data_IF_038077161954
#
_entry.id   IF_038077161954
#
_cell.length_a   1.000
_cell.length_b   1.000
_cell.length_c   1.000
_cell.angle_alpha   90.00
_cell.angle_beta   90.00
_cell.angle_gamma   90.00
#
_symmetry.space_group_name_H-M   'P 1'
#
loop_
_entity.id
_entity.type
_entity.pdbx_description
1 polymer ?
#
# COMPACT_ATOMS: atom_id res chain seq x y z
N UNK A 1 40.81 -18.13 22.39
CA UNK A 1 39.53 -17.91 21.68
C UNK A 1 38.09 -17.87 22.76
N UNK A 2 37.14 -17.27 22.17
CA UNK A 2 35.82 -17.05 23.29
C UNK A 2 35.56 -18.93 22.81
N UNK A 3 34.72 -19.38 24.22
CA UNK A 3 33.72 -20.39 23.99
C UNK A 3 33.27 -20.44 23.44
N UNK A 4 32.41 -21.30 22.28
CA UNK A 4 30.98 -21.39 21.83
C UNK A 4 29.98 -21.42 22.77
N UNK A 5 29.16 -20.56 23.02
CA UNK A 5 27.97 -20.64 24.30
C UNK A 5 26.99 -20.80 23.55
N UNK A 6 25.75 -21.47 24.06
CA UNK A 6 24.27 -21.25 23.28
C UNK A 6 23.93 -20.28 24.18
N UNK A 7 23.11 -18.91 23.35
CA UNK A 7 22.71 -18.01 24.09
C UNK A 7 21.20 -18.26 24.49
N UNK A 8 21.20 -17.31 25.86
CA UNK A 8 19.96 -17.23 26.60
C UNK A 8 18.37 -16.74 25.14
N UNK A 9 17.43 -17.45 25.87
CA UNK A 9 16.29 -17.25 24.77
C UNK A 9 16.00 -15.75 24.47
N UNK A 10 16.33 -15.01 25.44
CA UNK A 10 15.77 -13.41 25.11
C UNK A 10 16.81 -13.19 24.17
N UNK A 11 18.06 -12.98 24.15
CA UNK A 11 19.12 -12.92 23.35
C UNK A 11 18.57 -13.82 21.90
N UNK A 12 18.64 -14.41 21.69
CA UNK A 12 17.90 -15.72 20.67
C UNK A 12 16.78 -14.99 19.78
N UNK A 13 15.94 -14.82 20.78
CA UNK A 13 14.37 -14.02 20.34
C UNK A 13 14.52 -12.27 19.83
N UNK A 14 15.70 -11.69 20.31
CA UNK A 14 16.11 -10.43 19.78
C UNK A 14 16.94 -10.23 18.52
N UNK A 15 17.73 -11.38 18.20
CA UNK A 15 18.46 -11.89 17.31
C UNK A 15 17.57 -12.33 15.75
N UNK A 16 16.50 -12.85 16.04
CA UNK A 16 15.42 -13.30 15.42
C UNK A 16 14.44 -12.21 14.67
N UNK A 17 14.00 -11.55 15.75
CA UNK A 17 13.34 -10.04 15.32
C UNK A 17 13.81 -9.85 14.46
N UNK A 18 15.38 -9.30 14.75
CA UNK A 18 15.96 -8.69 13.26
C UNK A 18 15.80 -8.60 11.65
N UNK A 19 15.42 -10.40 11.58
CA UNK A 19 15.11 -10.75 10.68
C UNK A 19 13.82 -10.53 10.03
N UNK A 20 12.57 -10.37 11.04
CA UNK A 20 11.21 -10.07 11.10
C UNK A 20 11.00 -8.64 11.01
N UNK A 21 11.95 -8.31 11.87
CA UNK A 21 10.92 -6.78 11.81
C UNK A 21 12.45 -5.32 12.20
N UNK A 22 12.46 -4.92 11.20
CA UNK A 22 13.41 -4.02 10.69
C UNK A 22 13.07 -2.55 10.61
N UNK A 23 11.44 -2.48 11.03
CA UNK A 23 11.07 -1.08 11.06
C UNK A 23 9.41 -1.02 11.44
N UNK A 24 9.00 0.16 11.99
CA UNK A 24 7.94 0.01 12.47
C UNK A 24 6.56 -0.31 11.04
N UNK A 25 7.14 -0.04 10.04
CA UNK A 25 6.19 -0.59 8.78
C UNK A 25 6.08 -2.01 8.73
N UNK A 26 7.09 -2.55 8.67
CA UNK A 26 7.44 -4.30 9.27
C UNK A 26 6.18 -4.33 10.38
N UNK A 27 6.19 -3.97 11.46
CA UNK A 27 5.26 -3.91 12.85
C UNK A 27 4.07 -4.25 12.45
N UNK A 28 3.60 -2.86 11.44
CA UNK A 28 2.32 -2.30 11.17
C UNK A 28 1.28 -3.63 10.03
N UNK A 29 2.27 -3.85 9.19
CA UNK A 29 2.09 -5.35 7.98
C UNK A 29 1.73 -6.29 8.54
N UNK A 30 2.28 -6.95 9.67
CA UNK A 30 1.83 -8.20 10.49
C UNK A 30 0.72 -7.93 11.03
N UNK A 31 0.38 -6.82 11.70
CA UNK A 31 -0.74 -6.60 12.71
C UNK A 31 -1.94 -6.66 11.63
N UNK A 32 -1.37 -5.81 10.45
CA UNK A 32 -2.59 -5.57 9.40
C UNK A 32 -2.78 -7.15 8.77
N UNK A 33 -2.10 -7.99 8.41
CA UNK A 33 -2.19 -9.55 7.56
C UNK A 33 -3.12 -10.11 8.89
N UNK A 34 -2.83 -9.93 10.35
CA UNK A 34 -3.46 -10.72 11.31
C UNK A 34 -4.81 -10.14 11.58
N UNK A 35 -5.27 -8.44 11.45
CA UNK A 35 -6.29 -8.30 11.70
C UNK A 35 -7.49 -8.65 9.86
N UNK A 36 -6.73 -8.93 9.45
CA UNK A 36 -7.52 -9.65 7.75
C UNK A 36 -7.44 -10.99 7.78
N UNK A 37 -6.75 -11.96 8.20
CA UNK A 37 -6.93 -13.44 8.81
C UNK A 37 -8.07 -13.43 9.77
N UNK A 38 -7.91 -12.36 10.45
CA UNK A 38 -8.93 -12.31 11.70
C UNK A 38 -10.25 -11.97 11.24
N UNK A 39 -10.99 -12.34 10.10
CA UNK A 39 -12.33 -11.70 9.22
C UNK A 39 -12.44 -10.70 9.21
N UNK A 40 -11.86 -9.35 9.97
CA UNK A 40 -12.45 -7.91 10.50
C UNK A 40 -12.80 -7.14 9.34
N UNK A 41 -14.21 -6.46 9.46
CA UNK A 41 -14.89 -5.55 8.26
C UNK A 41 -13.81 -3.86 8.44
N UNK A 42 -13.53 -3.62 9.62
CA UNK A 42 -13.14 -2.47 9.82
C UNK A 42 -11.98 -2.25 10.90
N UNK A 43 -10.33 -1.80 10.51
CA UNK A 43 -9.43 -1.77 11.08
C UNK A 43 -8.85 -0.24 11.11
N UNK A 44 -8.69 0.26 12.41
CA UNK A 44 -7.90 1.19 12.99
C UNK A 44 -6.35 1.02 12.83
N UNK A 45 -6.17 2.06 12.59
CA UNK A 45 -4.08 2.27 12.64
C UNK A 45 -3.65 3.38 12.96
N UNK A 46 -3.49 3.73 14.23
CA UNK A 46 -2.54 4.95 14.72
C UNK A 46 -1.56 5.09 15.00
N UNK A 47 -0.96 6.05 14.61
CA UNK A 47 0.49 5.55 14.64
C UNK A 47 1.19 6.97 15.59
N UNK A 48 2.28 7.00 16.46
CA UNK A 48 3.07 8.48 16.62
C UNK A 48 4.67 8.56 16.62
N UNK A 49 5.08 9.50 16.78
CA UNK A 49 6.90 9.29 16.52
C UNK A 49 7.08 8.74 15.17
N UNK A 50 6.49 8.58 14.21
CA UNK A 50 6.96 7.95 12.69
C UNK A 50 6.12 6.19 13.26
N UNK A 51 5.52 6.00 14.29
CA UNK A 51 5.68 4.30 14.69
C UNK A 51 6.62 4.00 15.95
N UNK A 52 7.50 4.61 15.90
CA UNK A 52 8.71 4.28 17.21
C UNK A 52 7.96 4.26 18.26
N UNK A 53 7.34 5.87 18.66
CA UNK A 53 6.79 5.43 19.98
C UNK A 53 5.14 4.89 20.49
N UNK A 54 4.64 5.20 19.32
CA UNK A 54 3.36 4.01 19.20
C UNK A 54 2.81 3.51 17.84
N UNK A 55 2.23 2.19 18.22
CA UNK A 55 1.49 2.03 17.09
C UNK A 55 0.37 1.30 17.57
N UNK A 56 -0.82 1.54 17.55
CA UNK A 56 -2.04 1.23 17.20
C UNK A 56 -2.85 0.41 16.84
N UNK A 57 -3.21 -0.92 16.42
CA UNK A 57 -4.03 -1.28 15.31
C UNK A 57 -5.17 -1.97 15.96
N UNK A 58 -6.45 -1.68 15.84
CA UNK A 58 -7.70 -2.10 16.50
C UNK A 58 -8.67 -2.33 15.38
N UNK A 59 -9.20 -3.65 15.21
CA UNK A 59 -10.03 -4.53 14.73
C UNK A 59 -11.52 -5.07 15.22
N UNK A 60 -12.33 -5.54 14.50
CA UNK A 60 -13.47 -6.15 14.85
C UNK A 60 -13.65 -7.46 14.47
N UNK A 61 -12.41 -8.15 14.25
CA UNK A 61 -12.24 -9.40 14.03
C UNK A 61 -12.56 -10.55 14.99
N UNK A 62 -12.26 -11.90 14.84
CA UNK A 62 -13.06 -12.93 15.28
C UNK A 62 -12.50 -12.58 16.98
N UNK A 63 -11.32 -11.92 17.36
CA UNK A 63 -10.83 -12.12 18.39
C UNK A 63 -9.66 -12.93 18.42
N UNK A 64 -9.46 -13.57 20.08
CA UNK A 64 -8.70 -14.11 21.04
C UNK A 64 -9.06 -15.04 21.94
N UNK A 65 -9.05 -16.23 21.48
CA UNK A 65 -9.66 -16.66 23.17
C UNK A 65 -8.32 -16.46 24.34
N UNK A 66 -8.87 -16.62 25.18
CA UNK A 66 -8.27 -16.15 26.43
C UNK A 66 -7.37 -16.89 26.78
N UNK A 67 -7.32 -18.60 26.29
CA UNK A 67 -6.03 -19.75 26.98
C UNK A 67 -5.37 -19.79 25.45
N UNK A 68 -5.51 -18.90 24.81
CA UNK A 68 -4.66 -19.37 23.46
C UNK A 68 -3.86 -17.85 23.75
N UNK A 69 -4.09 -16.67 24.43
CA UNK A 69 -3.57 -15.22 23.69
C UNK A 69 -2.20 -15.42 24.50
N UNK A 70 -1.50 -15.97 25.69
CA UNK A 70 0.34 -16.34 26.08
C UNK A 70 0.77 -17.25 24.66
N UNK A 71 0.02 -18.18 23.97
CA UNK A 71 0.73 -19.01 23.28
C UNK A 71 0.69 -18.22 21.94
N UNK A 72 -0.33 -17.12 21.73
CA UNK A 72 -0.24 -16.02 20.31
C UNK A 72 1.36 -15.50 20.34
N UNK A 73 1.92 -15.28 21.66
CA UNK A 73 3.06 -14.69 21.54
C UNK A 73 4.35 -15.83 21.98
N UNK A 74 4.26 -17.20 21.72
CA UNK A 74 5.38 -18.37 21.75
C UNK A 74 5.76 -17.92 20.28
N UNK A 75 7.06 -18.24 19.90
CA UNK A 75 7.62 -18.69 18.40
C UNK A 75 6.96 -19.30 18.39
N UNK A 76 6.49 -19.98 17.13
CA UNK A 76 6.51 -21.47 15.98
C UNK A 76 4.85 -20.98 16.68
N UNK A 77 3.94 -20.39 17.32
CA UNK A 77 2.99 -20.87 17.68
C UNK A 77 2.08 -20.49 16.23
N UNK A 78 1.14 -21.09 15.74
CA UNK A 78 0.03 -20.61 14.55
C UNK A 78 -1.13 -21.63 14.36
N UNK A 79 -2.28 -20.84 14.22
CA UNK A 79 -3.50 -21.66 13.80
C UNK A 79 -3.78 -21.98 12.41
N UNK A 80 -2.72 -21.08 11.43
CA UNK A 80 -3.14 -21.03 10.38
C UNK A 80 -2.17 -22.08 9.68
N UNK A 81 -1.44 -23.01 9.30
CA UNK A 81 -0.71 -24.22 9.10
C UNK A 81 -0.65 -25.03 10.62
N UNK A 82 -0.99 -26.17 9.63
CA UNK A 82 -0.80 -27.42 10.75
C UNK A 82 0.34 -28.68 9.99
N UNK A 83 0.48 -28.65 8.56
CA UNK A 83 1.38 -29.70 8.27
C UNK A 83 1.82 -28.96 7.00
N UNK A 84 3.54 -29.87 6.48
CA UNK A 84 4.33 -29.06 6.12
C UNK A 84 3.46 -28.80 4.34
N UNK A 85 2.56 -29.62 4.15
CA UNK A 85 1.58 -29.64 2.94
C UNK A 85 1.18 -28.03 2.87
N UNK A 86 0.83 -27.92 3.77
CA UNK A 86 0.11 -26.75 4.41
C UNK A 86 0.71 -25.17 3.54
N UNK A 87 1.95 -25.35 3.50
CA UNK A 87 3.14 -24.40 3.25
C UNK A 87 2.79 -23.97 1.64
N UNK A 88 2.60 -24.93 1.08
CA UNK A 88 2.08 -25.03 -0.60
C UNK A 88 0.96 -24.00 -1.03
N UNK A 89 -0.30 -24.22 0.17
CA UNK A 89 -1.47 -24.40 -0.24
C UNK A 89 -1.36 -22.99 1.04
N UNK A 90 -0.64 -21.65 1.28
CA UNK A 90 -1.37 -20.81 1.98
C UNK A 90 -2.15 -19.30 1.85
N UNK A 91 -3.15 -19.56 1.86
CA UNK A 91 -4.24 -18.93 1.51
C UNK A 91 -3.98 -17.45 2.45
N UNK A 92 -3.79 -17.53 3.76
CA UNK A 92 -3.42 -16.67 4.39
C UNK A 92 -2.07 -15.88 4.35
N UNK A 93 -2.29 -14.47 4.66
CA UNK A 93 -1.01 -13.16 4.56
C UNK A 93 -0.03 -13.33 5.97
N UNK A 94 -0.44 -14.12 6.64
CA UNK A 94 0.66 -14.46 7.68
C UNK A 94 0.61 -15.74 8.18
N UNK A 95 1.68 -16.57 8.33
CA UNK A 95 1.49 -17.59 8.34
C UNK A 95 2.85 -18.46 9.22
N UNK A 96 3.59 -17.70 9.15
CA UNK A 96 5.22 -18.13 10.32
C UNK A 96 4.96 -18.46 11.79
N UNK A 97 4.15 -17.77 12.54
CA UNK A 97 3.93 -18.05 14.19
C UNK A 97 4.98 -17.06 14.57
N UNK A 98 5.46 -16.04 14.19
CA UNK A 98 7.13 -15.66 14.99
C UNK A 98 7.09 -13.82 14.86
N UNK A 99 5.36 -13.13 14.43
CA UNK A 99 5.34 -12.09 14.53
C UNK A 99 5.40 -11.26 15.29
N UNK A 100 3.77 -12.09 16.35
CA UNK A 100 3.75 -11.16 17.53
C UNK A 100 5.09 -11.89 18.45
N UNK A 101 5.92 -12.00 18.40
CA UNK A 101 6.35 -12.70 19.80
C UNK A 101 7.93 -12.08 19.24
N UNK A 102 8.33 -11.89 17.69
CA UNK A 102 9.34 -10.75 17.63
C UNK A 102 9.21 -9.45 17.86
N UNK A 103 8.24 -9.07 17.61
CA UNK A 103 7.25 -7.71 18.24
C UNK A 103 7.52 -7.39 19.71
N UNK A 104 7.08 -8.36 20.44
CA UNK A 104 6.94 -8.57 22.09
C UNK A 104 8.50 -8.41 22.05
N UNK A 105 9.66 -9.14 21.91
CA UNK A 105 11.00 -8.65 22.31
C UNK A 105 11.73 -7.95 21.78
N UNK A 106 11.15 -7.26 20.97
CA UNK A 106 11.71 -5.55 20.37
C UNK A 106 10.99 -4.43 21.06
N UNK A 107 9.83 -4.41 21.63
CA UNK A 107 8.91 -3.41 22.67
C UNK A 107 8.23 -3.60 23.74
N UNK A 108 7.27 -2.84 24.10
CA UNK A 108 6.00 -2.77 24.87
C UNK A 108 4.87 -3.31 24.02
N UNK A 109 4.24 -4.43 24.38
CA UNK A 109 3.23 -4.99 23.83
C UNK A 109 1.95 -4.90 24.21
N UNK A 110 0.85 -4.57 24.62
CA UNK A 110 -0.64 -4.59 25.17
C UNK A 110 -1.40 -5.24 24.05
N UNK A 111 -1.92 -6.23 24.33
CA UNK A 111 -3.43 -7.02 23.57
C UNK A 111 -4.33 -6.64 24.34
N UNK A 112 -5.58 -6.21 23.95
CA UNK A 112 -6.76 -6.08 24.40
C UNK A 112 -8.37 -7.40 23.12
N UNK A 113 -8.30 -7.87 23.72
CA UNK A 113 -9.39 -8.82 22.75
C UNK A 113 -10.61 -9.41 23.76
N UNK A 114 -11.36 -9.55 22.63
CA UNK A 114 -12.72 -10.21 23.22
C UNK A 114 -13.11 -11.17 21.84
N UNK A 115 -13.51 -12.47 22.05
CA UNK A 115 -14.24 -13.17 21.36
C UNK A 115 -16.02 -13.10 21.38
N UNK A 116 -16.67 -13.77 20.37
CA UNK A 116 -18.03 -13.29 20.77
C UNK A 116 -18.65 -14.23 21.31
N UNK A 117 -18.41 -15.29 21.76
CA UNK A 117 -18.77 -16.29 22.84
C UNK A 117 -18.44 -15.93 24.60
N UNK A 118 -17.19 -14.75 24.54
CA UNK A 118 -17.06 -14.09 25.81
C UNK A 118 -17.67 -13.47 26.45
N UNK A 119 -17.82 -13.11 27.82
CA UNK A 119 -19.04 -12.19 28.21
C UNK A 119 -17.81 -11.14 28.43
N UNK A 120 -16.73 -11.20 28.82
CA UNK A 120 -15.94 -10.22 29.35
C UNK A 120 -14.30 -10.59 28.37
N UNK A 121 -13.97 -9.35 27.85
CA UNK A 121 -12.48 -9.07 27.26
C UNK A 121 -11.17 -9.32 27.77
N UNK A 122 -9.99 -10.02 27.62
CA UNK A 122 -8.84 -10.03 28.48
C UNK A 122 -8.28 -8.57 28.10
N UNK A 123 -7.30 -8.61 28.72
CA UNK A 123 -5.46 -7.61 28.28
C UNK A 123 -4.77 -8.56 29.24
N UNK A 124 -3.94 -8.35 27.75
CA UNK A 124 -2.01 -9.43 27.97
C UNK A 124 -1.48 -7.95 27.97
N UNK A 125 -0.15 -8.30 28.64
CA UNK A 125 0.90 -6.80 28.57
C UNK A 125 1.94 -8.00 28.65
N UNK A 126 3.34 -7.61 27.54
CA UNK A 126 4.23 -8.63 27.45
C UNK A 126 5.54 -7.33 27.16
N UNK A 127 6.54 -6.81 27.90
CA UNK A 127 7.51 -5.95 27.71
C UNK A 127 8.91 -6.46 27.39
N UNK A 128 9.78 -6.50 26.27
CA UNK A 128 10.98 -7.17 25.80
C UNK A 128 10.84 -8.86 26.03
N UNK A 129 10.27 -9.27 25.71
CA UNK A 129 10.11 -10.77 25.94
C UNK A 129 9.08 -11.39 27.49
N UNK A 130 8.99 -10.46 28.46
CA UNK A 130 8.38 -10.68 30.18
C UNK A 130 7.51 -10.66 29.91
N UNK A 131 6.43 -11.92 30.30
CA UNK A 131 4.95 -11.83 30.19
C UNK A 131 4.56 -10.93 31.59
N UNK A 132 3.36 -10.60 31.46
CA UNK A 132 2.88 -9.74 32.44
C UNK A 132 1.27 -11.31 32.88
N UNK A 133 0.74 -10.85 34.08
CA UNK A 133 -0.53 -11.77 34.48
C UNK A 133 -1.06 -11.07 33.55
N UNK A 134 -2.41 -11.91 32.87
CA UNK A 134 -3.68 -11.73 32.39
C UNK A 134 -4.76 -11.72 33.06
N UNK A 135 -4.89 -9.95 32.54
CA UNK A 135 -5.98 -9.56 33.31
C UNK A 135 -7.67 -9.51 32.58
N UNK A 136 -8.48 -9.16 33.60
CA UNK A 136 -10.33 -8.60 32.36
C UNK A 136 -9.53 -7.46 31.89
N UNK A 137 -9.91 -7.33 30.17
CA UNK A 137 -9.52 -5.82 29.67
C UNK A 137 -11.43 -5.73 29.32
N UNK A 138 -11.66 -4.33 28.95
CA UNK A 138 -13.27 -3.92 28.43
C UNK A 138 -12.94 -3.44 27.11
N UNK A 139 -13.27 -4.41 25.58
CA UNK A 139 -13.96 -3.85 24.92
C UNK A 139 -15.13 -5.34 24.06
N UNK A 140 -15.66 -4.23 22.56
CA UNK A 140 -16.02 -4.95 22.32
C UNK A 140 -15.39 -6.35 21.54
N UNK A 141 -16.07 -6.76 20.61
CA UNK A 141 -15.64 -7.86 20.17
C UNK A 141 -14.42 -7.42 19.17
N UNK A 142 -12.98 -8.35 18.82
CA UNK A 142 -12.20 -8.36 18.00
C UNK A 142 -10.62 -8.10 18.98
N UNK A 143 -9.89 -7.54 17.91
CA UNK A 143 -8.42 -7.17 18.90
C UNK A 143 -7.64 -5.66 19.36
N UNK A 144 -6.93 -5.62 19.70
CA UNK A 144 -6.50 -3.71 19.62
C UNK A 144 -5.19 -4.66 20.10
N UNK A 145 -4.61 -3.87 19.51
CA UNK A 145 -3.12 -4.56 19.94
C UNK A 145 -1.96 -3.08 19.74
N UNK A 146 -1.70 -2.98 21.04
CA UNK A 146 -0.72 -1.55 21.01
C UNK A 146 0.71 -2.10 21.00
N UNK A 147 1.68 -1.08 20.66
CA UNK A 147 3.27 -1.47 20.54
C UNK A 147 3.85 -0.08 20.65
N UNK A 148 4.25 -0.06 21.81
CA UNK A 148 5.10 1.29 22.52
C UNK A 148 6.74 0.97 22.66
N UNK A 149 7.19 1.85 22.06
CA UNK A 149 8.90 2.06 23.00
C UNK A 149 9.52 0.71 21.56
N UNK A 150 9.05 0.98 20.38
CA UNK A 150 9.88 0.06 19.60
C UNK A 150 11.17 0.15 19.55
N UNK A 151 11.94 -0.89 19.60
CA UNK A 151 13.27 -1.07 19.69
C UNK A 151 13.82 -0.39 20.99
N UNK A 152 13.58 -0.04 21.84
CA UNK A 152 13.83 0.75 23.68
C UNK A 152 14.91 0.12 24.13
N UNK A 153 15.21 -1.50 23.76
CA UNK A 153 15.95 -2.83 24.60
C UNK A 153 17.37 -3.03 23.12
N UNK A 154 17.41 -2.70 21.97
CA UNK A 154 17.85 -2.64 20.73
C UNK A 154 18.55 -1.55 20.01
N UNK A 155 19.35 -0.44 20.84
CA UNK A 155 19.55 0.53 20.38
C UNK A 155 20.56 0.39 19.25
N UNK A 156 21.42 -0.57 19.06
CA UNK A 156 22.00 -0.98 17.50
C UNK A 156 21.07 -0.40 16.08
N UNK A 157 19.45 -0.75 16.55
CA UNK A 157 18.75 -0.70 15.22
C UNK A 157 18.43 0.30 15.05
N UNK A 158 18.03 1.60 16.53
CA UNK A 158 17.29 2.55 16.50
C UNK A 158 18.59 3.19 15.63
N UNK A 159 19.94 3.31 15.62
CA UNK A 159 20.69 4.39 14.65
C UNK A 159 20.34 3.97 13.27
N UNK A 160 19.76 2.91 12.51
CA UNK A 160 19.70 2.59 11.31
C UNK A 160 17.96 3.31 10.54
N UNK A 161 17.46 3.24 11.74
CA UNK A 161 15.69 3.89 11.37
C UNK A 161 16.46 5.26 10.95
N UNK A 162 15.38 5.67 9.80
CA UNK A 162 15.61 7.30 9.23
C UNK A 162 14.42 7.72 10.34
N UNK A 163 14.66 9.76 9.87
CA UNK A 163 13.62 10.28 10.85
C UNK A 163 12.46 10.07 10.78
N UNK A 164 11.33 10.07 12.21
CA UNK A 164 10.16 10.01 12.18
C UNK A 164 9.21 10.40 11.26
N UNK A 165 9.35 11.34 10.54
CA UNK A 165 8.63 11.68 9.38
C UNK A 165 8.77 10.91 7.97
N UNK A 166 9.97 10.04 7.70
CA UNK A 166 10.19 9.01 6.88
C UNK A 166 9.68 7.78 7.41
N UNK A 167 9.85 7.22 8.65
CA UNK A 167 9.17 5.75 9.22
C UNK A 167 8.05 5.84 8.71
N UNK A 168 7.06 7.09 9.45
CA UNK A 168 6.05 6.85 9.36
C UNK A 168 4.97 7.22 7.72
N UNK A 169 6.09 7.77 6.76
CA UNK A 169 5.40 7.62 5.75
C UNK A 169 5.70 6.14 5.03
N UNK A 170 7.15 4.99 5.11
CA UNK A 170 6.90 3.60 5.10
C UNK A 170 5.65 3.41 5.62
N UNK A 171 5.20 3.76 6.84
CA UNK A 171 3.12 2.91 7.50
C UNK A 171 2.87 3.36 6.88
N UNK A 172 2.61 4.69 6.07
CA UNK A 172 1.51 5.08 4.99
C UNK A 172 1.39 4.09 4.12
N UNK A 173 2.55 4.23 3.61
CA UNK A 173 2.85 3.24 2.36
C UNK A 173 2.20 1.77 2.46
N UNK A 174 2.48 1.27 3.30
CA UNK A 174 2.13 0.08 4.07
C UNK A 174 0.36 -0.42 4.09
N UNK A 175 -0.20 0.93 4.83
CA UNK A 175 -1.81 0.73 5.05
C UNK A 175 -2.44 0.78 3.93
N UNK A 176 -1.60 2.11 3.15
CA UNK A 176 -2.38 2.64 1.76
C UNK A 176 -2.67 0.95 0.74
N UNK A 177 -1.26 0.04 0.79
CA UNK A 177 -1.16 -0.99 0.24
C UNK A 177 -2.13 -1.99 0.54
N UNK A 178 -1.93 -1.84 1.75
CA UNK A 178 -3.39 -3.05 2.20
C UNK A 178 -4.63 -2.63 2.61
N UNK A 179 -5.06 -0.89 2.54
CA UNK A 179 -6.29 -1.04 2.22
C UNK A 179 -7.12 -1.22 0.47
N UNK A 180 -6.21 -0.79 -0.47
CA UNK A 180 -5.95 -1.06 -1.68
C UNK A 180 -6.28 -2.23 -2.32
N UNK A 181 -5.86 -3.18 -1.44
CA UNK A 181 -6.28 -4.57 -2.07
C UNK A 181 -6.90 -5.34 -1.52
N UNK A 182 -7.71 -5.09 0.01
CA UNK A 182 -8.70 -5.34 0.48
C UNK A 182 -10.17 -3.91 0.89
N UNK A 183 -11.02 -3.86 -0.36
CA UNK A 183 -11.82 -2.97 -0.48
C UNK A 183 -12.65 -2.83 0.33
N UNK A 184 -13.27 -4.27 0.76
CA UNK A 184 -14.50 -5.09 1.45
C UNK A 184 -14.38 -4.52 2.73
N UNK A 185 -12.77 -3.92 3.62
CA UNK A 185 -12.88 -3.78 4.64
C UNK A 185 -12.26 -2.61 5.08
N UNK A 186 -13.05 -1.68 5.63
CA UNK A 186 -13.09 0.11 6.22
C UNK A 186 -11.75 0.16 7.11
N UNK A 187 -10.58 1.18 6.10
CA UNK A 187 -9.59 1.23 7.06
C UNK A 187 -9.65 2.96 7.22
N UNK A 188 -9.30 2.58 8.48
CA UNK A 188 -8.98 4.54 9.07
C UNK A 188 -7.50 4.91 9.73
N UNK A 189 -6.84 5.54 8.71
CA UNK A 189 -5.67 5.70 9.15
C UNK A 189 -5.22 6.98 9.89
N UNK A 190 -4.91 7.10 11.40
CA UNK A 190 -4.72 8.33 11.87
C UNK A 190 -3.12 8.69 11.81
N UNK A 191 -2.11 9.31 11.61
CA UNK A 191 -0.52 9.61 12.18
C UNK A 191 -0.79 11.04 12.96
N UNK A 192 -0.07 11.02 13.76
CA UNK A 192 0.54 12.39 14.68
C UNK A 192 -1.23 12.80 15.08
N UNK A 193 -1.96 12.28 15.56
CA UNK A 193 -2.97 12.53 15.63
C UNK A 193 -4.30 13.23 14.83
N UNK A 194 -3.55 12.98 13.10
CA UNK A 194 -4.22 13.38 12.67
C UNK A 194 -4.65 12.73 11.69
N UNK A 195 -6.04 12.78 11.28
CA UNK A 195 -6.45 11.65 10.24
C UNK A 195 -6.64 11.83 9.17
N UNK A 196 -5.81 10.78 8.38
CA UNK A 196 -5.06 10.62 6.88
C UNK A 196 -6.13 10.52 5.95
N UNK A 197 -7.07 9.38 5.90
CA UNK A 197 -7.95 8.77 5.32
C UNK A 197 -8.69 8.07 6.46
N UNK A 198 -10.16 7.64 5.63
CA UNK A 198 -11.26 6.56 5.96
C UNK A 198 -11.33 5.75 4.73
N UNK A 199 -11.29 4.75 4.36
CA UNK A 199 -11.92 4.11 3.30
C UNK A 199 -13.67 3.42 3.80
N UNK A 200 -14.30 3.30 2.59
CA UNK A 200 -15.58 2.86 3.26
C UNK A 200 -15.75 1.52 3.39
N UNK A 201 -15.27 0.71 3.09
CA UNK A 201 -15.38 -0.73 3.06
C UNK A 201 -16.67 -1.43 2.36
N UNK A 202 -16.53 -0.70 1.46
CA UNK A 202 -17.98 -1.37 0.34
C UNK A 202 -17.93 -2.03 -0.92
N UNK A 203 -16.25 -2.72 -0.80
CA UNK A 203 -16.02 -3.46 -1.58
C UNK A 203 -15.86 -3.14 -2.69
N UNK A 204 -15.68 -1.64 -3.50
CA UNK A 204 -15.57 -0.94 -4.51
C UNK A 204 -14.10 -0.42 -4.65
N UNK A 205 -13.16 -0.93 -5.19
CA UNK A 205 -11.76 -0.60 -5.56
C UNK A 205 -11.57 0.96 -5.97
N UNK A 206 -12.40 0.93 -6.38
CA UNK A 206 -13.04 2.88 -6.66
C UNK A 206 -12.45 3.70 -5.65
N UNK A 207 -13.75 3.46 -4.78
CA UNK A 207 -14.09 4.21 -3.67
C UNK A 207 -12.99 4.09 -2.54
N UNK A 208 -12.03 3.12 -2.23
CA UNK A 208 -10.28 2.75 -1.68
C UNK A 208 -9.71 3.47 -2.49
N UNK A 209 -9.78 3.56 -4.05
CA UNK A 209 -8.79 4.55 -4.62
C UNK A 209 -8.84 6.05 -4.37
N UNK A 210 -9.75 6.25 -4.33
CA UNK A 210 -10.81 7.92 -3.97
C UNK A 210 -10.35 8.04 -2.55
N UNK A 211 -10.46 7.34 -1.64
CA UNK A 211 -10.03 7.47 0.01
C UNK A 211 -8.63 7.62 -0.03
N UNK A 212 -7.83 6.86 -0.53
CA UNK A 212 -6.65 6.50 -0.51
C UNK A 212 -5.42 7.27 -1.34
N UNK A 213 -5.48 7.59 -2.31
CA UNK A 213 -4.81 7.93 -3.07
C UNK A 213 -5.45 9.65 -4.06
N UNK A 214 -6.27 9.73 -2.87
CA UNK A 214 -6.93 11.25 -3.81
C UNK A 214 -8.12 11.48 -4.72
N UNK A 215 -8.73 12.50 -5.04
CA UNK A 215 -9.57 12.72 -6.05
C UNK A 215 -9.04 13.21 -7.25
N UNK A 216 -7.56 13.45 -7.37
CA UNK A 216 -6.92 14.08 -8.78
C UNK A 216 -6.62 13.01 -9.34
N UNK A 217 -6.11 11.35 -8.72
CA UNK A 217 -5.66 10.52 -9.34
C UNK A 217 -7.09 9.81 -9.55
N UNK A 218 -7.82 9.80 -8.79
CA UNK A 218 -9.03 8.42 -9.13
C UNK A 218 -10.21 9.23 -9.97
N UNK A 219 -10.27 10.53 -10.21
CA UNK A 219 -11.01 11.29 -11.45
C UNK A 219 -11.36 10.29 -12.45
N UNK A 220 -9.80 10.44 -13.10
CA UNK A 220 -9.65 9.54 -14.48
C UNK A 220 -9.23 7.91 -14.51
N UNK A 221 -9.63 7.27 -13.82
CA UNK A 221 -9.33 6.00 -13.79
C UNK A 221 -10.54 5.23 -14.35
N UNK A 222 -10.24 4.44 -15.32
CA UNK A 222 -10.73 2.91 -16.16
C UNK A 222 -10.97 2.10 -15.40
N UNK A 223 -12.12 1.20 -15.91
CA UNK A 223 -11.83 -0.71 -15.13
C UNK A 223 -11.35 -1.12 -16.07
N UNK A 224 -11.12 -2.11 -15.96
CA UNK A 224 -10.57 -3.37 -16.66
C UNK A 224 -10.77 -4.58 -15.64
N UNK A 225 -11.02 -5.40 -16.45
CA UNK A 225 -11.64 -6.87 -15.81
C UNK A 225 -11.27 -8.18 -16.80
N UNK A 226 -10.13 -9.01 -16.89
CA UNK A 226 -9.97 -9.69 -17.91
C UNK A 226 -9.64 -11.29 -17.54
N UNK A 227 -10.15 -12.32 -18.08
CA UNK A 227 -10.05 -13.92 -17.44
C UNK A 227 -9.22 -14.59 -18.57
N UNK A 228 -8.55 -14.97 -18.26
CA UNK A 228 -8.16 -16.54 -19.30
C UNK A 228 -7.24 -17.41 -18.70
N UNK A 229 -8.21 -18.80 -18.88
CA UNK A 229 -7.81 -19.92 -18.28
C UNK A 229 -8.02 -19.55 -16.95
N UNK A 230 -7.20 -19.63 -16.07
CA UNK A 230 -7.06 -19.63 -15.01
C UNK A 230 -6.68 -19.29 -14.18
N UNK A 231 -6.10 -17.71 -14.75
CA UNK A 231 -5.76 -16.63 -14.89
C UNK A 231 -6.74 -15.33 -14.68
N UNK A 232 -7.00 -14.19 -13.69
CA UNK A 232 -7.68 -13.07 -13.44
C UNK A 232 -7.07 -11.99 -13.37
N UNK A 233 -7.11 -10.74 -14.18
CA UNK A 233 -6.93 -9.56 -13.74
C UNK A 233 -7.83 -8.53 -13.93
N UNK A 234 -7.97 -7.82 -12.90
CA UNK A 234 -9.01 -7.04 -12.44
C UNK A 234 -7.96 -5.91 -12.05
N UNK A 235 -9.19 -4.64 -11.87
CA UNK A 235 -8.64 -3.18 -11.64
C UNK A 235 -8.94 -1.73 -12.13
N UNK A 236 -7.99 -0.97 -11.94
CA UNK A 236 -8.12 0.44 -12.50
C UNK A 236 -6.73 0.69 -12.91
N UNK A 237 -7.15 1.48 -13.95
CA UNK A 237 -5.83 1.98 -15.03
C UNK A 237 -6.05 3.80 -14.90
N UNK A 238 -5.15 4.54 -14.94
CA UNK A 238 -5.36 6.08 -15.82
C UNK A 238 -5.81 6.19 -17.20
N UNK A 239 -6.31 6.99 -18.04
CA UNK A 239 -6.08 7.59 -18.95
C UNK A 239 -5.30 7.83 -19.24
N UNK A 240 -4.71 8.07 -21.00
CA UNK A 240 -3.46 8.30 -21.34
C UNK A 240 -3.01 9.81 -21.17
N UNK A 241 -4.19 10.46 -21.13
CA UNK A 241 -4.27 11.90 -20.51
C UNK A 241 -3.57 11.94 -19.11
N UNK A 242 -3.75 11.28 -18.40
CA UNK A 242 -3.14 10.99 -16.52
C UNK A 242 -2.03 10.48 -16.43
N UNK A 243 -1.51 10.08 -17.46
CA UNK A 243 -0.06 9.43 -17.09
C UNK A 243 0.79 10.67 -16.40
N UNK A 244 1.49 9.91 -15.79
CA UNK A 244 2.78 10.70 -15.12
C UNK A 244 4.25 10.26 -15.18
N UNK A 245 5.00 11.67 -14.87
CA UNK A 245 6.29 11.49 -15.06
C UNK A 245 7.15 10.32 -14.06
N UNK A 246 6.49 9.58 -13.11
CA UNK A 246 7.07 8.63 -12.43
C UNK A 246 6.35 7.86 -12.29
N UNK A 247 6.64 5.92 -12.21
CA UNK A 247 6.63 4.98 -11.95
C UNK A 247 5.27 4.75 -10.30
N UNK A 248 5.47 6.32 -9.45
CA UNK A 248 5.04 5.85 -8.30
C UNK A 248 3.73 5.44 -8.08
N UNK A 249 2.43 5.74 -9.07
CA UNK A 249 1.71 5.30 -8.72
C UNK A 249 1.05 4.26 -9.46
N UNK A 250 1.92 3.16 -9.70
CA UNK A 250 1.99 1.50 -9.93
C UNK A 250 2.12 0.50 -9.41
N UNK A 251 0.34 -0.07 -8.90
CA UNK A 251 0.05 -0.84 -7.41
C UNK A 251 -0.41 -2.59 -8.07
N UNK A 252 0.93 -3.26 -8.01
CA UNK A 252 -0.12 -4.62 -8.34
C UNK A 252 0.19 -5.32 -7.37
N UNK A 253 -0.82 -6.47 -7.44
CA UNK A 253 -0.99 -7.49 -6.40
C UNK A 253 -1.53 -8.51 -7.25
N UNK A 254 -0.92 -9.45 -6.55
CA UNK A 254 -0.94 -11.20 -6.72
C UNK A 254 -1.86 -11.60 -5.40
N UNK A 255 -3.41 -12.19 -5.98
CA UNK A 255 -3.74 -13.15 -4.81
C UNK A 255 -4.02 -12.51 -3.83
N UNK A 256 -4.03 -10.68 -3.58
CA UNK A 256 -4.08 -10.22 -2.25
C UNK A 256 -2.75 -9.55 -2.18
N UNK A 257 -1.56 -9.48 -2.35
CA UNK A 257 -0.76 -9.43 -1.80
C UNK A 257 -0.01 -8.15 -2.48
N UNK A 258 0.43 -7.00 -2.04
CA UNK A 258 1.49 -6.19 -2.69
C UNK A 258 2.87 -6.75 -3.50
N UNK A 259 3.01 -6.55 -4.63
CA UNK A 259 3.87 -7.31 -4.98
C UNK A 259 4.67 -5.72 -6.19
N UNK A 260 6.48 -5.43 -6.18
CA UNK A 260 6.82 -5.42 -7.30
C UNK A 260 7.25 -6.11 -8.33
N UNK A 261 6.52 -6.11 -9.45
CA UNK A 261 6.69 -6.75 -10.53
C UNK A 261 7.17 -6.44 -11.82
N UNK A 262 8.22 -6.35 -12.28
CA UNK A 262 8.73 -6.10 -13.72
C UNK A 262 7.57 -6.64 -14.66
N UNK A 263 7.46 -7.95 -14.96
CA UNK A 263 6.19 -8.42 -16.29
C UNK A 263 5.00 -7.76 -15.90
N UNK A 264 4.50 -7.76 -15.11
CA UNK A 264 2.97 -6.34 -14.56
C UNK A 264 3.19 -5.09 -15.26
N UNK A 265 4.23 -4.84 -14.85
CA UNK A 265 4.80 -2.89 -15.19
C UNK A 265 5.21 -3.23 -16.71
N UNK A 266 5.91 -3.80 -16.73
CA UNK A 266 6.37 -4.05 -18.65
C UNK A 266 4.86 -3.80 -19.53
N UNK A 267 4.20 -4.81 -19.51
CA UNK A 267 3.02 -5.53 -20.16
C UNK A 267 2.15 -4.11 -19.77
N UNK A 268 1.84 -3.22 -18.81
CA UNK A 268 0.63 -2.09 -18.76
C UNK A 268 1.01 -1.17 -19.33
N UNK A 269 3.19 -0.59 -19.37
CA UNK A 269 3.58 0.22 -19.84
C UNK A 269 3.58 -0.17 -21.25
N UNK A 270 3.64 -1.42 -22.16
CA UNK A 270 3.70 -1.56 -23.52
C UNK A 270 2.73 -1.92 -23.80
N UNK A 271 1.25 -1.34 -23.44
CA UNK A 271 0.25 -1.62 -23.31
C UNK A 271 -0.56 -0.12 -23.81
N UNK A 272 -0.04 0.67 -23.23
CA UNK A 272 0.41 2.10 -23.45
C UNK A 272 1.14 2.75 -24.87
N UNK A 273 1.83 1.93 -25.30
CA UNK A 273 2.92 2.88 -26.08
C UNK A 273 2.22 3.09 -27.47
N UNK A 274 2.23 4.59 -27.70
CA UNK A 274 1.58 5.20 -29.04
C UNK A 274 0.13 5.84 -28.19
N UNK A 275 -0.09 5.75 -27.15
CA UNK A 275 -1.49 6.02 -26.69
C UNK A 275 -1.33 7.31 -25.52
N UNK A 276 0.34 7.26 -25.09
CA UNK A 276 0.91 8.32 -23.89
C UNK A 276 1.85 9.11 -24.41
N UNK A 277 2.40 10.25 -24.01
CA UNK A 277 3.60 10.92 -24.22
C UNK A 277 4.56 10.43 -23.64
N UNK A 278 5.97 10.71 -24.53
CA UNK A 278 7.05 9.80 -24.35
C UNK A 278 8.06 10.69 -23.02
N UNK A 279 8.12 9.27 -22.52
CA UNK A 279 8.64 9.96 -20.86
C UNK A 279 7.47 10.15 -19.70
N UNK A 280 5.90 10.07 -20.57
CA UNK A 280 4.88 9.27 -19.13
C UNK A 280 4.61 7.96 -18.92
N UNK A 281 4.36 7.95 -17.62
CA UNK A 281 4.22 6.41 -17.44
C UNK A 281 2.46 6.19 -16.87
N UNK A 282 1.75 5.21 -17.14
CA UNK A 282 0.52 5.04 -16.42
C UNK A 282 0.73 4.67 -15.12
N UNK A 283 -0.79 5.11 -15.05
CA UNK A 283 -0.66 4.56 -13.41
C UNK A 283 -1.76 3.49 -12.90
N UNK A 284 -1.80 2.77 -12.40
CA UNK A 284 -2.98 1.99 -11.89
C UNK A 284 -3.10 0.94 -10.36
N UNK A 285 -4.40 0.26 -10.98
CA UNK A 285 -4.46 -0.65 -9.26
C UNK A 285 -4.73 -1.36 -9.63
N UNK A 286 -3.42 -3.05 -10.06
CA UNK A 286 -4.42 -4.09 -11.17
C UNK A 286 -3.93 -5.17 -9.60
N UNK A 287 -4.70 -6.13 -10.00
CA UNK A 287 -5.04 -7.24 -9.17
C UNK A 287 -4.98 -8.74 -10.04
N UNK A 288 -4.16 -9.31 -9.56
CA UNK A 288 -3.96 -10.91 -10.52
C UNK A 288 -4.41 -11.75 -9.66
N UNK A 289 -5.29 -12.44 -9.99
CA UNK A 289 -5.81 -13.69 -9.41
C UNK A 289 -5.64 -14.82 -10.07
N UNK A 290 -4.52 -15.85 -9.30
CA UNK A 290 -4.17 -16.78 -10.47
C UNK A 290 -3.78 -17.93 -9.03
N UNK A 291 -3.35 -19.71 -9.85
CA UNK A 291 -3.48 -20.65 -8.85
C UNK A 291 -1.80 -20.75 -7.89
N UNK A 292 -2.10 -20.89 -6.70
CA UNK A 292 -0.98 -20.60 -5.57
C UNK A 292 0.19 -21.44 -5.92
N UNK A 293 -0.08 -22.34 -6.96
CA UNK A 293 1.35 -23.35 -7.60
C UNK A 293 1.53 -22.53 -8.53
N UNK A 294 1.41 -21.68 -8.99
CA UNK A 294 1.68 -20.75 -10.22
C UNK A 294 2.42 -19.66 -10.26
N UNK A 295 3.17 -19.60 -8.85
CA UNK A 295 3.67 -18.17 -8.60
C UNK A 295 4.44 -18.66 -7.29
N UNK A 296 5.64 -18.07 -7.16
CA UNK A 296 6.54 -18.80 -5.93
C UNK A 296 6.65 -17.33 -5.29
N UNK A 297 6.14 -17.40 -4.12
CA UNK A 297 5.81 -15.90 -3.21
C UNK A 297 7.41 -15.76 -2.35
N UNK A 298 8.22 -17.04 -2.39
CA UNK A 298 9.21 -17.05 -1.06
C UNK A 298 10.44 -16.21 -1.78
N UNK A 299 10.55 -15.64 -2.86
CA UNK A 299 11.77 -15.13 -3.11
C UNK A 299 12.62 -14.47 -2.57
N UNK A 300 12.05 -13.50 -1.42
CA UNK A 300 12.41 -12.44 -0.68
C UNK A 300 12.26 -12.20 0.57
N UNK A 301 12.69 -12.14 1.53
CA UNK A 301 12.32 -12.17 2.97
C UNK A 301 11.27 -11.33 3.05
N UNK A 302 10.80 -9.96 2.67
CA UNK A 302 9.68 -8.95 2.63
C UNK A 302 8.81 -9.37 1.76
N UNK A 303 8.14 -10.51 0.96
CA UNK A 303 7.53 -11.33 -0.24
C UNK A 303 7.65 -10.33 -1.20
N UNK A 304 8.31 -9.22 -1.43
CA UNK A 304 7.08 -7.61 -2.22
C UNK A 304 8.08 -8.21 -3.70
N UNK A 305 8.72 -9.23 -3.91
CA UNK A 305 9.18 -10.00 -5.37
C UNK A 305 8.92 -11.15 -5.11
N UNK A 306 7.96 -11.61 -6.55
CA UNK A 306 7.50 -13.36 -7.01
C UNK A 306 8.17 -13.41 -8.03
N UNK A 307 8.01 -14.82 -8.11
CA UNK A 307 8.31 -15.46 -9.97
C UNK A 307 7.25 -16.10 -10.24
N UNK A 308 6.89 -15.93 -11.55
CA UNK A 308 5.83 -16.89 -12.04
C UNK A 308 6.37 -18.59 -12.83
N UNK A 309 5.66 -19.08 -12.82
CA UNK A 309 5.94 -19.95 -13.32
C UNK A 309 5.76 -20.16 -15.13
N UNK A 310 5.28 -19.17 -15.13
CA UNK A 310 4.73 -18.35 -17.09
C UNK A 310 4.69 -17.07 -17.32
N UNK A 311 6.37 -16.23 -16.90
CA UNK A 311 5.99 -14.61 -17.47
C UNK A 311 5.42 -14.26 -18.35
N UNK A 312 5.49 -15.03 -19.72
CA UNK A 312 4.56 -14.50 -20.47
C UNK A 312 3.27 -14.93 -20.56
N UNK A 313 2.43 -15.56 -20.19
CA UNK A 313 1.17 -15.98 -19.54
C UNK A 313 0.70 -14.54 -19.16
N UNK A 314 1.51 -14.27 -17.97
CA UNK A 314 0.73 -12.93 -17.53
C UNK A 314 1.45 -11.25 -18.16
N UNK A 315 2.28 -11.54 -18.87
CA UNK A 315 2.57 -10.36 -19.73
C UNK A 315 1.15 -10.32 -20.72
N UNK A 316 1.09 -11.40 -21.29
CA UNK A 316 -0.05 -11.23 -22.84
C UNK A 316 -1.14 -10.75 -22.18
N UNK A 317 -1.41 -11.46 -20.58
CA UNK A 317 -2.89 -11.16 -20.14
C UNK A 317 -3.07 -9.93 -19.69
N UNK A 318 -1.81 -9.18 -18.98
CA UNK A 318 -2.19 -7.95 -18.73
C UNK A 318 -2.19 -6.72 -19.80
N UNK A 319 -1.42 -7.51 -20.93
CA UNK A 319 -1.09 -6.28 -22.32
C UNK A 319 -2.79 -6.33 -22.65
N UNK A 320 -3.31 -7.64 -22.74
CA UNK A 320 -4.43 -7.55 -23.61
C UNK A 320 -5.52 -6.77 -22.66
N UNK A 321 -5.76 -7.37 -21.28
CA UNK A 321 -6.97 -6.69 -20.72
C UNK A 321 -6.71 -5.14 -20.48
N UNK A 322 -5.50 -4.42 -20.36
CA UNK A 322 -4.90 -3.07 -20.54
C UNK A 322 -5.25 -2.40 -21.77
N UNK A 323 -4.90 -3.03 -22.97
CA UNK A 323 -5.60 -2.49 -24.69
C UNK A 323 -6.88 -2.49 -24.78
N UNK A 324 -7.66 -3.96 -23.93
CA UNK A 324 -9.18 -3.54 -24.15
C UNK A 324 -9.80 -2.48 -23.61
N UNK A 325 -9.28 -2.42 -22.63
CA UNK A 325 -9.62 -1.18 -21.48
C UNK A 325 -9.42 0.15 -22.07
N UNK A 326 -8.29 0.43 -22.87
CA UNK A 326 -7.54 1.26 -23.53
C UNK A 326 -8.66 1.95 -25.41
N UNK A 327 -9.43 0.41 -25.14
CA UNK A 327 -10.24 0.66 -26.71
C UNK A 327 -12.05 0.60 -26.57
N UNK A 328 -12.22 1.13 -25.26
CA UNK A 328 -13.65 1.08 -25.69
C UNK A 328 -13.80 2.67 -25.31
N UNK A 329 -15.51 2.73 -25.90
CA UNK A 329 -15.79 3.72 -26.54
C UNK A 329 -15.87 4.96 -24.66
N UNK A 330 -15.41 6.47 -25.15
CA UNK A 330 -15.32 7.17 -24.11
C UNK A 330 -13.30 7.41 -23.41
N UNK A 331 -12.76 6.93 -23.56
CA UNK A 331 -11.45 7.18 -23.76
C UNK A 331 -11.05 7.81 -24.41
N UNK A 332 -11.04 9.10 -24.73
CA UNK A 332 -10.93 10.71 -25.09
C UNK A 332 -9.85 10.73 -26.57
N UNK A 333 -10.30 9.03 -27.27
CA UNK A 333 -9.74 9.77 -28.83
C UNK A 333 -11.22 10.61 -29.30
N UNK A 334 -11.04 12.02 -29.25
CA UNK A 334 -11.80 12.68 -30.84
C UNK A 334 -10.97 12.09 -31.80
N UNK A 335 -11.08 11.40 -32.61
CA UNK A 335 -11.14 11.53 -34.23
C UNK A 335 -11.99 13.19 -34.79
N UNK A 336 -10.61 13.29 -35.23
CA UNK A 336 -10.81 14.76 -35.69
C UNK A 336 -11.25 13.92 -36.89
N UNK A 337 -12.48 13.71 -37.28
CA UNK A 337 -13.50 13.20 -38.89
C UNK A 337 -13.24 14.74 -39.07
N UNK A 338 -12.19 14.78 -40.00
CA UNK A 338 -11.61 15.86 -40.99
C UNK A 338 -13.12 15.75 -42.16
N UNK A 339 -14.18 16.77 -41.82
CA UNK A 339 -15.30 16.85 -42.87
C UNK A 339 -14.73 17.45 -43.81
N UNK A 340 -14.37 16.64 -44.40
CA UNK A 340 -14.16 16.53 -46.09
C UNK A 340 -14.96 17.69 -46.30
N UNK A 341 -14.89 18.97 -46.66
CA UNK A 341 -15.91 19.80 -47.23
C UNK A 341 -16.19 19.54 -48.81
N UNK A 342 -17.72 18.75 -48.78
CA UNK A 342 -17.88 18.84 -50.23
C UNK A 342 -18.27 19.71 -50.40
N UNK A 343 -17.32 20.74 -51.45
CA UNK A 343 -17.66 21.82 -52.26
C UNK A 343 -18.56 21.34 -53.15
N UNK A 344 -19.84 22.10 -53.22
CA UNK A 344 -20.70 22.17 -53.98
C UNK A 344 -20.52 22.13 -55.54
N UNK A 345 -20.64 21.12 -55.87
CA UNK A 345 -20.86 21.04 -57.58
C UNK A 345 -22.54 21.15 -57.96
N UNK A 346 -22.67 22.72 -58.27
CA UNK A 346 -24.06 23.02 -58.46
C UNK A 346 -23.83 23.67 -60.11
N UNK A 347 -23.96 23.24 -60.99
CA UNK A 347 -24.07 23.53 -62.24
C UNK A 347 -25.17 22.46 -63.09
N UNK A 348 -26.27 23.26 -63.52
CA UNK A 348 -26.81 22.80 -64.96
C UNK A 348 -27.71 21.53 -64.85
N UNK A 349 -28.77 21.65 -64.77
CA UNK A 349 -29.70 21.19 -65.73
C UNK A 349 -31.61 21.17 -65.71
N UNK A 350 -32.23 22.10 -65.94
CA UNK A 350 -33.13 22.34 -66.73
C UNK A 350 -34.14 21.80 -66.56
N UNK A 351 -35.34 22.02 -66.12
CA UNK A 351 -36.66 21.89 -66.83
C UNK A 351 -37.31 20.47 -67.10
N UNK A 352 -38.57 20.36 -66.75
CA UNK A 352 -39.49 20.27 -67.47
C UNK A 352 -40.79 19.83 -66.14
N UNK A 353 -41.94 20.64 -65.92
CA UNK A 353 -43.80 20.20 -65.83
C UNK A 353 -43.44 18.62 -65.56
N UNK A 354 -44.69 18.56 -64.73
CA UNK A 354 -45.96 19.13 -64.40
C UNK A 354 -47.15 18.26 -63.55
N UNK A 355 -47.80 18.71 -62.70
CA UNK A 355 -48.89 18.34 -62.28
C UNK A 355 -49.31 17.27 -61.63
N UNK A 356 -49.77 17.98 -59.88
CA UNK A 356 -51.23 17.71 -59.86
C UNK A 356 -51.60 16.35 -59.01
N UNK A 357 -52.09 16.97 -57.55
CA UNK A 357 -53.17 16.93 -56.84
C UNK A 357 -53.24 15.36 -55.91
N UNK A 358 -53.35 16.10 -54.79
CA UNK A 358 -54.39 15.91 -53.63
C UNK A 358 -54.16 14.95 -52.39
N UNK A 359 -54.67 15.50 -51.65
CA UNK A 359 -55.41 14.78 -50.69
C UNK A 359 -54.79 13.29 -49.78
N UNK A 360 -54.52 13.06 -48.12
CA UNK A 360 -55.75 13.82 -47.30
C UNK A 360 -55.42 13.20 -46.11
N UNK A 361 -55.33 14.07 -45.09
CA UNK A 361 -56.49 13.75 -43.86
C UNK A 361 -56.11 12.55 -42.93
N UNK A 362 -55.09 12.00 -41.72
CA UNK A 362 -55.99 11.45 -40.97
C UNK A 362 -55.49 12.01 -39.66
N UNK A 363 -55.84 12.75 -38.61
CA UNK A 363 -56.04 12.76 -37.31
C UNK A 363 -56.19 11.31 -36.81
N UNK A 364 -55.49 10.58 -36.16
CA UNK A 364 -56.32 9.70 -34.53
C UNK A 364 -55.40 9.95 -33.44
N UNK A 365 -55.85 10.92 -32.59
CA UNK A 365 -55.93 11.29 -30.99
C UNK A 365 -56.40 9.38 -30.65
N UNK A 366 -55.76 9.17 -29.67
CA UNK A 366 -56.28 8.60 -28.24
C UNK A 366 -56.15 9.04 -26.96
N UNK A 367 -57.03 9.37 -26.30
CA UNK A 367 -57.14 9.68 -25.09
C UNK A 367 -57.37 8.48 -24.25
N UNK A 368 -56.83 8.43 -22.79
CA UNK A 368 -57.45 8.06 -21.68
C UNK A 368 -57.34 6.61 -21.07
N UNK A 369 -57.37 7.34 -19.82
CA UNK A 369 -57.98 7.25 -18.38
C UNK A 369 -56.96 7.24 -17.23
N UNK A 370 -57.44 8.01 -15.96
CA UNK A 370 -58.24 8.52 -15.19
C UNK A 370 -58.48 7.49 -14.52
N UNK A 371 -57.91 7.70 -12.67
CA UNK A 371 -58.27 7.69 -11.35
C UNK A 371 -58.14 6.30 -10.86
N UNK A 372 -57.63 6.61 -9.58
CA UNK A 372 -58.82 6.43 -8.77
C UNK A 372 -57.87 7.56 -7.34
N UNK A 373 -58.08 8.38 -6.15
CA UNK A 373 -57.80 8.63 -5.13
C UNK A 373 -59.05 8.57 -4.56
N UNK A 374 -59.46 8.00 -2.90
CA UNK A 374 -59.55 8.75 -2.30
C UNK A 374 -59.13 8.46 -0.88
N UNK A 375 -59.05 9.84 0.16
CA UNK A 375 -58.98 9.80 1.78
C UNK A 375 -58.73 10.93 2.19
N UNK A 376 -59.17 12.20 2.17
CA UNK A 376 -59.25 13.08 2.98
C UNK A 376 -59.11 13.17 4.87
N UNK A 377 -58.51 14.03 4.73
CA UNK A 377 -58.44 14.67 6.56
C UNK A 377 -57.61 16.06 6.42
N UNK A 378 -58.35 16.71 6.87
CA UNK A 378 -57.71 17.90 7.69
C UNK A 378 -58.02 18.45 9.03
N UNK A 379 -58.16 20.05 9.69
CA UNK A 379 -56.40 20.06 9.80
C UNK A 379 -56.69 20.84 11.22
N UNK A 380 -54.86 21.12 11.39
CA UNK A 380 -54.49 21.45 12.92
C UNK A 380 -53.51 22.73 12.94
N UNK A 381 -53.82 24.05 13.22
CA UNK A 381 -53.18 24.78 13.41
C UNK A 381 -52.24 25.51 13.22
N UNK A 382 -52.21 26.46 12.78
CA UNK A 382 -51.05 27.66 12.52
C UNK A 382 -49.88 27.91 14.18
N UNK A 383 -48.92 28.08 13.95
CA UNK A 383 -48.07 28.63 14.80
C UNK A 383 -47.53 29.43 13.99
N UNK A 384 -47.59 30.98 14.03
CA UNK A 384 -46.33 31.84 13.38
C UNK A 384 -44.81 31.58 13.82
N UNK A 385 -44.55 31.90 13.23
CA UNK A 385 -42.66 32.24 13.60
C UNK A 385 -42.00 33.47 13.03
N UNK A 386 -42.30 34.55 13.89
CA UNK A 386 -41.25 35.80 13.68
C UNK A 386 -39.98 35.44 13.44
N UNK A 387 -39.52 36.53 12.23
CA UNK A 387 -38.14 36.45 11.76
C UNK A 387 -37.13 37.19 12.80
N UNK A 388 -36.05 36.52 13.16
CA UNK A 388 -35.53 36.82 14.30
C UNK A 388 -34.09 37.57 13.15
N UNK A 389 -33.47 38.76 13.36
CA UNK A 389 -33.10 39.75 12.65
C UNK A 389 -31.23 39.11 12.36
N UNK A 390 -30.92 39.15 11.17
CA UNK A 390 -29.71 38.77 10.79
C UNK A 390 -28.43 40.06 10.92
N UNK A 391 -27.46 39.21 11.46
CA UNK A 391 -26.30 40.09 11.93
C UNK A 391 -25.68 40.39 10.98
N UNK A 392 -25.43 41.43 10.74
CA UNK A 392 -24.41 42.07 9.94
C UNK A 392 -22.93 41.42 10.22
N UNK A 393 -22.49 41.42 8.57
CA UNK A 393 -21.39 40.94 8.33
C UNK A 393 -20.13 42.66 8.65
N UNK A 394 -19.36 42.18 9.82
CA UNK A 394 -18.32 43.65 9.90
C UNK A 394 -17.23 42.85 9.05
N UNK A 395 -16.79 43.88 8.60
CA UNK A 395 -15.72 44.01 7.08
C UNK A 395 -14.48 43.86 8.30
N UNK A 396 -13.70 42.66 8.02
CA UNK A 396 -12.04 43.01 8.91
C UNK A 396 -11.01 43.39 7.73
N UNK A 397 -10.79 44.80 8.07
CA UNK A 397 -10.09 44.90 7.58
C UNK A 397 -8.75 44.15 8.24
N UNK A 398 -7.36 44.19 7.22
CA UNK A 398 -6.12 43.13 8.42
C UNK A 398 -5.19 45.20 8.18
N UNK A 399 -4.93 44.36 9.45
CA UNK A 399 -3.72 45.07 10.31
C UNK A 399 -2.58 44.75 9.21
N UNK A 400 -1.27 45.88 8.95
CA UNK A 400 -0.39 45.76 8.49
C UNK A 400 0.93 44.33 9.18
N UNK A 401 1.31 43.45 7.97
CA UNK A 401 2.59 42.76 8.51
C UNK A 401 3.63 43.37 9.18
N UNK A 402 3.85 42.63 10.44
CA UNK A 402 5.33 43.33 10.60
C UNK A 402 6.06 42.14 10.54
N UNK A 403 7.46 42.77 9.59
CA UNK A 403 8.81 42.06 8.74
C UNK A 403 9.04 41.23 9.99
N UNK A 404 9.52 39.91 9.44
CA UNK A 404 9.95 39.30 10.16
C UNK A 404 11.42 39.38 10.99
N UNK A 405 12.38 39.12 12.23
CA UNK A 405 13.69 39.65 12.65
C UNK A 405 14.31 38.96 11.86
N UNK A 406 15.81 39.75 11.32
CA UNK A 406 16.55 39.39 10.29
C UNK A 406 17.38 38.18 11.15
N UNK A 407 17.92 37.49 10.57
CA UNK A 407 18.92 36.41 11.00
C UNK A 407 20.59 36.80 11.05
N UNK A 408 20.96 36.32 12.59
CA UNK A 408 22.01 36.66 13.03
C UNK A 408 22.98 36.41 11.57
N UNK A 409 24.44 37.08 11.07
CA UNK A 409 25.60 36.51 10.23
C UNK A 409 26.35 35.35 10.90
N UNK A 410 26.49 34.77 10.21
CA UNK A 410 27.03 33.37 10.65
C UNK A 410 29.00 34.05 11.22
N UNK A 411 29.13 33.03 12.40
CA UNK A 411 30.77 33.77 12.90
C UNK A 411 31.58 33.09 12.39
N UNK A 412 32.70 33.77 11.87
CA UNK A 412 33.46 33.30 11.21
C UNK A 412 34.47 32.64 11.94
N UNK A 413 34.96 31.14 12.10
CA UNK A 413 35.88 30.43 12.67
C UNK A 413 36.94 30.87 11.92
N UNK A 414 38.34 31.02 12.81
CA UNK A 414 39.15 31.31 12.78
C UNK A 414 40.17 30.38 12.30
N UNK A 415 41.00 30.69 10.90
CA UNK A 415 42.02 29.94 9.99
C UNK A 415 43.07 29.08 11.01
N UNK A 416 42.99 27.75 11.04
CA UNK A 416 44.75 27.68 11.81
C UNK A 416 44.50 26.56 11.01
N UNK A 417 46.31 26.94 10.50
CA UNK A 417 47.04 26.25 9.24
C UNK A 417 48.31 25.84 10.25
N UNK A 418 47.93 24.25 10.35
CA UNK A 418 49.44 23.59 11.14
C UNK A 418 50.92 23.77 9.86
N UNK A 419 51.76 24.14 10.17
CA UNK A 419 53.27 24.20 9.47
C UNK A 419 53.79 22.76 9.68
N UNK A 420 54.64 22.69 8.66
CA UNK A 420 55.25 21.33 7.40
C UNK A 420 56.57 21.00 9.12
N UNK A 421 56.38 19.92 9.49
CA UNK A 421 57.51 19.41 10.23
C UNK A 421 57.52 18.07 9.38
N UNK A 422 58.52 17.90 8.70
CA UNK A 422 59.89 16.99 8.46
C UNK A 422 59.99 15.64 9.30
N UNK A 423 59.62 14.46 9.47
CA UNK A 423 60.25 13.36 9.66
C UNK A 423 60.00 11.79 8.90
N UNK A 424 60.97 11.33 8.11
CA UNK A 424 60.29 9.79 7.37
C UNK A 424 60.63 9.41 8.29
N UNK A 425 59.84 8.24 8.72
CA UNK A 425 60.18 6.83 8.92
C UNK A 425 59.63 5.94 8.73
N UNK A 426 60.25 4.65 7.89
CA UNK A 426 60.64 3.44 7.26
C UNK A 426 59.93 2.16 8.39
N UNK A 427 58.75 1.81 7.84
CA UNK A 427 58.50 0.51 8.48
C UNK A 427 59.10 -0.55 8.51
N UNK A 428 59.90 -1.09 9.69
CA UNK A 428 60.25 -2.27 9.53
C UNK A 428 60.00 -3.56 9.15
N UNK A 429 60.55 -4.32 9.06
CA UNK A 429 59.72 -5.86 8.32
C UNK A 429 59.57 -7.31 9.30
N UNK A 430 58.60 -7.59 9.85
CA UNK A 430 58.53 -8.92 10.71
C UNK A 430 58.17 -9.84 9.74
N UNK A 431 59.05 -10.61 9.90
CA UNK A 431 59.21 -12.04 8.92
C UNK A 431 58.06 -13.07 10.20
N UNK A 432 57.89 -13.97 9.06
CA UNK A 432 56.92 -14.85 10.05
C UNK A 432 57.58 -16.12 9.70
N UNK A 433 57.96 -17.12 10.70
CA UNK A 433 58.34 -18.32 10.41
C UNK A 433 57.21 -19.33 10.34
N UNK A 434 57.33 -20.24 9.00
CA UNK A 434 56.63 -20.87 8.90
C UNK A 434 56.75 -22.28 10.07
N UNK A 435 55.92 -22.95 10.50
CA UNK A 435 55.68 -24.38 10.81
C UNK A 435 54.92 -25.23 9.85
N UNK A 436 55.70 -26.17 9.87
CA UNK A 436 55.00 -27.22 8.16
C UNK A 436 54.28 -27.72 9.03
N UNK A 437 53.11 -28.43 8.98
CA UNK A 437 52.36 -29.98 8.76
C UNK A 437 51.38 -30.24 7.73
N UNK A 438 52.04 -31.07 6.50
CA UNK A 438 51.15 -31.53 5.45
C UNK A 438 50.21 -31.36 4.88
N UNK A 439 49.53 -31.37 4.47
CA UNK A 439 48.67 -32.57 3.15
C UNK A 439 48.13 -31.51 1.72
N UNK A 440 48.11 -32.61 0.90
CA UNK A 440 48.34 -31.70 -0.21
C UNK A 440 46.49 -31.50 -1.14
N UNK A 441 47.16 -30.14 -1.82
CA UNK A 441 45.79 -29.07 -2.37
C UNK A 441 46.07 -29.21 -3.68
N UNK A 442 44.91 -29.42 -4.28
CA UNK A 442 45.07 -29.81 -5.71
C UNK A 442 44.88 -28.15 -6.46
N UNK A 443 46.20 -28.34 -7.20
CA UNK A 443 46.31 -27.08 -7.88
C UNK A 443 45.17 -27.34 -9.33
N UNK A 444 44.13 -26.21 -9.06
CA UNK A 444 43.49 -25.57 -10.42
C UNK A 444 42.08 -24.90 -9.34
N UNK A 445 42.72 -23.64 -9.57
CA UNK A 445 41.75 -22.54 -9.35
C UNK A 445 42.38 -21.24 -9.45
N UNK A 446 42.19 -20.44 -11.23
CA UNK A 446 42.80 -19.35 -11.45
C UNK A 446 41.95 -18.19 -10.59
N UNK A 447 42.64 -17.06 -10.22
CA UNK A 447 41.97 -16.22 -9.38
C UNK A 447 41.41 -15.02 -10.35
N UNK A 448 40.12 -15.43 -10.20
CA UNK A 448 39.04 -14.48 -10.98
C UNK A 448 39.36 -13.22 -10.31
N UNK A 449 39.86 -12.08 -10.78
CA UNK A 449 40.06 -10.43 -10.85
C UNK A 449 38.83 -9.69 -10.44
N UNK A 450 39.00 -8.99 -8.56
CA UNK A 450 37.75 -8.62 -8.38
C UNK A 450 37.53 -6.85 -9.21
N UNK A 451 38.07 -7.10 -9.86
CA UNK A 451 37.97 -5.49 -10.61
C UNK A 451 37.25 -5.22 -11.62
N UNK A 452 36.53 -6.99 -12.30
CA UNK A 452 35.31 -6.56 -13.26
C UNK A 452 33.78 -6.39 -12.51
N UNK A 453 33.73 -6.82 -11.50
CA UNK A 453 32.33 -6.58 -10.75
C UNK A 453 32.46 -5.21 -10.48
N UNK A 454 33.07 -4.23 -10.48
CA UNK A 454 33.05 -2.79 -10.10
C UNK A 454 32.40 -1.74 -11.71
N UNK A 455 32.66 -2.00 -12.78
CA UNK A 455 32.63 -1.40 -14.12
C UNK A 455 30.66 -1.87 -14.37
N UNK A 456 30.21 -2.32 -13.68
CA UNK A 456 28.30 -2.96 -14.14
C UNK A 456 27.83 -2.19 -13.14
N UNK A 457 27.86 -2.03 -12.06
CA UNK A 457 27.21 -1.17 -10.89
C UNK A 457 26.54 0.35 -11.35
N UNK A 458 27.56 0.67 -12.31
CA UNK A 458 27.75 2.26 -12.61
C UNK A 458 26.98 2.77 -13.65
N UNK A 459 26.31 1.82 -14.20
CA UNK A 459 25.34 1.85 -15.21
C UNK A 459 24.39 2.21 -15.51
N UNK A 460 23.45 1.86 -14.29
CA UNK A 460 22.44 1.41 -14.45
C UNK A 460 21.51 2.75 -13.43
N UNK A 461 21.47 4.28 -13.09
CA UNK A 461 21.50 5.20 -12.38
C UNK A 461 21.85 6.46 -13.16
N UNK A 462 22.01 6.04 -14.96
CA UNK A 462 21.42 7.54 -15.83
C UNK A 462 20.22 7.45 -16.40
#
# INVERSE_FOLDING_TARGET
MAAIQVLDSNTINQIAAGEVIERPASVVKELLENAIDSKATAITVEIQGGGLQTIRVTDNGSGIVREEIPLAFKRHATSKIRTASDLFQVASLGFRGEALASIASVAKVELITKTNDSISGSRYRIEGGEDYPLEPGARGVGTTIRVQDLFYNTPARMKFLKKDSSEGTFVADIVAHVALSHPEVSFKFVREGKLQYVTPGDGKLRSAAYAVLGREFSRDLMELDNQEGVYRVWGLITQPRSCRASRSMQYFYINGRYVRNRTMMAAMETAFKGTTMQGKFPGGILLLEMPADLVDVNVHPAKTEVRFARENDIFDLVYHAVKLALAQPGTGERRFAFEEDKKDEESNKSETNDHTIENDVKKNNFTGLSAIIPGQAEPGTLHEHTPQPQRSLRSFTPAPAEAPPSRPAPASYPDILPAPGTAEEKPTEHSWTTVASGLPIRQDATPVSYTHLRAHETEADL
#
